data_IF_924310966799
#
_entry.id   IF_924310966799
#
_cell.length_a   1.000
_cell.length_b   1.000
_cell.length_c   1.000
_cell.angle_alpha   90.00
_cell.angle_beta   90.00
_cell.angle_gamma   90.00
#
_symmetry.space_group_name_H-M   'P 1'
#
loop_
_entity.id
_entity.type
_entity.pdbx_description
1 polymer ?
#
# COMPACT_ATOMS: atom_id res chain seq x y z
N UNK A 1 6.25 -20.89 19.70
CA UNK A 1 5.97 -20.22 19.25
C UNK A 1 4.39 -20.37 18.67
N UNK A 2 4.16 -19.14 18.10
CA UNK A 2 3.50 -19.45 17.32
C UNK A 2 3.79 -18.82 16.02
N UNK A 3 3.81 -19.36 14.79
CA UNK A 3 3.81 -19.17 13.49
C UNK A 3 3.55 -17.57 13.69
N UNK A 4 4.37 -16.72 12.11
CA UNK A 4 4.39 -15.68 12.11
C UNK A 4 2.51 -15.30 11.93
N UNK A 5 2.00 -14.27 12.42
CA UNK A 5 0.86 -13.91 12.43
C UNK A 5 0.71 -13.43 11.03
N UNK A 6 1.26 -13.05 10.10
CA UNK A 6 0.87 -12.56 9.03
C UNK A 6 0.97 -13.29 8.04
N UNK A 7 -0.02 -13.58 7.13
CA UNK A 7 -0.01 -14.20 5.98
C UNK A 7 1.67 -14.03 5.11
N UNK A 8 1.69 -15.24 4.45
CA UNK A 8 2.66 -15.23 3.10
C UNK A 8 2.34 -14.93 1.72
N UNK A 9 2.78 -14.42 0.47
CA UNK A 9 1.99 -14.93 -0.27
C UNK A 9 3.02 -14.61 -1.40
N UNK A 10 2.64 -15.52 -2.76
CA UNK A 10 3.54 -15.26 -3.60
C UNK A 10 3.53 -14.48 -4.95
N UNK A 11 4.00 -13.49 -5.36
CA UNK A 11 3.47 -12.27 -6.75
C UNK A 11 3.26 -13.43 -7.49
N UNK A 12 2.17 -13.24 -8.17
CA UNK A 12 1.61 -13.50 -9.49
C UNK A 12 2.66 -13.03 -11.25
N UNK A 13 2.05 -11.86 -10.36
CA UNK A 13 2.47 -10.72 -12.08
C UNK A 13 3.83 -10.06 -11.72
N UNK A 14 4.44 -10.05 -11.91
CA UNK A 14 5.36 -8.60 -11.74
C UNK A 14 5.05 -7.18 -11.62
N UNK A 15 5.36 -6.33 -10.64
CA UNK A 15 4.84 -5.23 -10.62
C UNK A 15 5.79 -4.03 -10.64
N UNK A 16 5.09 -2.96 -11.56
CA UNK A 16 6.21 -1.70 -11.20
C UNK A 16 5.83 -0.68 -10.90
N UNK A 17 6.22 -0.44 -9.71
CA UNK A 17 5.38 0.87 -9.31
C UNK A 17 5.23 2.09 -10.52
N UNK A 18 4.38 3.23 -10.66
CA UNK A 18 3.83 3.87 -11.48
C UNK A 18 5.05 4.92 -11.56
N UNK A 19 5.32 5.61 -10.71
CA UNK A 19 5.79 7.07 -10.94
C UNK A 19 6.99 6.38 -9.54
N UNK A 20 7.34 6.54 -9.47
CA UNK A 20 8.69 6.58 -8.30
C UNK A 20 8.63 7.25 -7.47
N UNK A 21 7.16 8.10 -7.46
CA UNK A 21 8.54 9.11 -6.57
C UNK A 21 6.98 8.31 -4.82
N UNK A 22 8.25 8.50 -3.70
CA UNK A 22 7.96 7.90 -2.36
C UNK A 22 7.01 9.30 -2.09
N UNK A 23 5.77 9.26 -1.19
CA UNK A 23 5.52 10.36 -0.70
C UNK A 23 5.45 9.61 0.55
N UNK A 24 5.87 10.52 1.39
CA UNK A 24 5.76 10.34 2.76
C UNK A 24 5.02 11.50 3.60
N UNK A 25 4.39 10.83 4.32
CA UNK A 25 2.91 12.14 5.24
C UNK A 25 3.13 11.50 6.65
N UNK A 26 2.26 13.07 7.21
CA UNK A 26 2.50 12.61 9.29
C UNK A 26 1.26 13.15 9.12
N UNK A 27 0.82 12.64 10.44
CA UNK A 27 -0.57 13.19 10.80
C UNK A 27 -0.34 14.69 10.90
N UNK A 28 -0.99 15.45 10.47
CA UNK A 28 -1.51 16.75 10.40
C UNK A 28 -1.22 17.16 9.27
N UNK A 29 -0.10 16.33 8.17
CA UNK A 29 0.40 17.25 7.18
C UNK A 29 -0.88 17.95 6.33
N UNK A 30 -1.17 18.70 5.84
CA UNK A 30 -1.65 19.21 4.96
C UNK A 30 -1.71 18.31 2.99
N UNK A 31 -2.75 18.26 2.47
CA UNK A 31 -2.74 17.98 1.52
C UNK A 31 -4.09 18.31 0.72
N UNK A 32 -3.93 18.54 -1.33
CA UNK A 32 -5.36 18.75 -1.74
C UNK A 32 -6.15 17.28 -2.00
N UNK A 33 -6.95 17.74 -1.47
CA UNK A 33 -8.55 15.85 -1.56
C UNK A 33 -8.32 16.38 -3.64
N UNK A 34 -7.91 15.42 -4.39
CA UNK A 34 -8.59 15.11 -5.66
C UNK A 34 -10.01 14.97 -5.90
N UNK A 35 -9.85 14.89 -7.09
CA UNK A 35 -11.83 14.20 -7.46
C UNK A 35 -11.58 13.48 -8.36
N UNK A 36 -10.62 12.88 -8.51
CA UNK A 36 -10.04 11.49 -9.46
C UNK A 36 -10.45 10.68 -8.80
N UNK A 37 -11.63 9.50 -9.50
CA UNK A 37 -11.80 7.90 -9.26
C UNK A 37 -10.69 7.22 -9.71
N UNK A 38 -10.53 6.32 -9.04
CA UNK A 38 -9.24 5.27 -9.35
C UNK A 38 -10.21 4.13 -9.10
N UNK A 39 -9.27 3.19 -9.61
CA UNK A 39 -9.94 1.70 -9.94
C UNK A 39 -10.26 0.86 -8.14
N UNK A 40 -9.66 1.21 -7.34
CA UNK A 40 -9.55 0.68 -6.06
C UNK A 40 -10.55 1.49 -5.61
N UNK A 41 -11.87 0.99 -4.91
CA UNK A 41 -12.60 2.19 -4.00
C UNK A 41 -11.79 2.18 -2.37
N UNK A 42 -12.60 3.50 -1.80
CA UNK A 42 -12.36 3.72 -0.64
C UNK A 42 -10.79 4.19 -0.39
N UNK A 43 -10.02 4.63 -1.93
CA UNK A 43 -8.29 5.22 -1.72
C UNK A 43 -9.28 6.51 -2.26
N UNK A 44 -8.32 7.99 -2.23
CA UNK A 44 -8.25 9.16 -2.78
C UNK A 44 -7.39 9.71 -3.37
N UNK A 45 -7.29 9.73 -4.27
CA UNK A 45 -6.21 10.98 -4.80
C UNK A 45 -5.72 12.08 -3.90
N UNK A 46 -4.55 12.30 -3.50
CA UNK A 46 -4.21 13.53 -3.27
C UNK A 46 -3.22 14.42 -4.16
N UNK A 47 -2.76 15.53 -3.70
CA UNK A 47 -1.69 16.35 -3.86
C UNK A 47 -1.29 16.86 -2.92
N UNK A 48 0.37 16.67 -2.66
CA UNK A 48 0.83 17.58 -1.32
C UNK A 48 1.49 18.57 -2.28
N UNK A 49 2.21 19.40 -1.15
CA UNK A 49 2.51 20.42 -1.47
C UNK A 49 3.51 20.89 -2.64
N UNK A 50 4.29 20.21 -2.71
CA UNK A 50 5.28 20.21 -3.62
C UNK A 50 4.73 19.97 -5.16
N UNK A 51 3.60 19.37 -5.08
CA UNK A 51 3.16 19.12 -6.64
C UNK A 51 2.82 17.60 -6.58
N UNK A 52 3.57 16.84 -5.99
CA UNK A 52 3.46 15.18 -6.39
C UNK A 52 1.83 14.96 -5.79
N UNK A 53 1.74 13.65 -6.59
CA UNK A 53 0.07 13.04 -6.56
C UNK A 53 0.27 11.99 -5.88
N UNK A 54 -0.29 11.39 -5.05
CA UNK A 54 -0.52 9.85 -4.58
C UNK A 54 -1.82 9.93 -4.10
N UNK A 55 -2.19 8.10 -3.85
CA UNK A 55 -3.27 7.73 -3.61
C UNK A 55 -2.62 7.43 -1.98
N UNK A 56 -4.35 7.50 -0.78
CA UNK A 56 -4.39 7.44 0.10
C UNK A 56 -5.52 6.77 0.56
N UNK A 57 -5.75 5.99 1.79
CA UNK A 57 -6.84 5.33 2.09
C UNK A 57 -7.75 6.99 2.84
N UNK A 58 -9.17 5.93 2.28
CA UNK A 58 -9.84 7.41 2.67
C UNK A 58 -9.96 7.63 4.11
N UNK A 59 -9.91 6.46 4.87
CA UNK A 59 -9.89 6.80 6.29
C UNK A 59 -8.43 7.64 6.88
N UNK A 60 -7.67 7.82 5.99
CA UNK A 60 -6.52 8.31 6.84
C UNK A 60 -6.35 10.22 6.07
N UNK A 61 -7.54 10.51 5.64
CA UNK A 61 -7.47 11.82 5.24
C UNK A 61 -9.07 12.48 5.49
N UNK A 62 -8.85 13.85 5.88
CA UNK A 62 -10.42 14.32 6.04
C UNK A 62 -10.01 15.54 5.60
N UNK A 63 -11.22 15.42 4.70
CA UNK A 63 -11.28 16.77 3.85
C UNK A 63 -12.58 16.14 2.55
N UNK A 64 -12.60 17.68 1.58
CA UNK A 64 -14.22 17.06 1.17
C UNK A 64 -13.16 17.46 -0.25
N UNK A 65 -13.52 17.04 -0.91
CA UNK A 65 -13.19 16.93 -2.87
C UNK A 65 -13.21 18.44 -3.01
N UNK A 66 -11.90 18.37 -3.70
CA UNK A 66 -11.62 19.84 -4.15
C UNK A 66 -10.47 20.64 -3.20
N UNK A 67 -10.67 20.42 -2.51
CA UNK A 67 -10.36 21.45 -0.91
C UNK A 67 -9.24 20.71 -0.64
N UNK A 68 -8.94 21.37 0.47
CA UNK A 68 -7.83 21.28 1.74
C UNK A 68 -8.05 20.03 2.83
N UNK A 69 -7.19 18.57 2.65
CA UNK A 69 -7.67 18.07 3.71
C UNK A 69 -6.62 17.77 4.57
N UNK A 70 -6.61 16.91 5.62
CA UNK A 70 -5.70 16.68 6.80
C UNK A 70 -5.82 15.38 6.61
N UNK A 71 -3.74 14.90 6.84
CA UNK A 71 -3.78 13.64 7.32
C UNK A 71 -3.74 13.44 8.63
N UNK A 72 -4.53 11.92 8.83
CA UNK A 72 -5.10 11.83 10.21
C UNK A 72 -3.68 10.64 10.71
N UNK A 73 -3.18 9.86 10.51
CA UNK A 73 -2.39 9.32 10.34
C UNK A 73 -1.00 8.90 9.66
N UNK A 74 0.79 8.56 9.98
CA UNK A 74 1.10 8.76 9.75
C UNK A 74 1.25 7.65 8.23
N UNK A 75 1.92 7.74 7.18
CA UNK A 75 1.04 7.16 5.49
C UNK A 75 2.43 7.40 5.11
N UNK A 76 2.91 6.07 3.98
CA UNK A 76 4.40 5.75 3.23
C UNK A 76 3.16 5.16 2.04
N UNK A 77 3.56 6.21 1.26
CA UNK A 77 2.75 6.18 0.30
C UNK A 77 3.59 4.90 -0.73
N UNK A 78 4.75 4.64 -0.74
CA UNK A 78 5.68 3.57 -1.47
C UNK A 78 5.10 2.57 -2.07
N UNK A 79 5.25 2.57 -3.13
CA UNK A 79 4.72 1.11 -3.50
C UNK A 79 6.37 0.04 -3.78
N UNK A 80 5.86 -1.17 -3.82
CA UNK A 80 6.96 -2.18 -3.46
C UNK A 80 7.63 -2.83 -5.67
N UNK A 81 8.42 -2.66 -5.74
CA UNK A 81 8.81 -3.59 -7.38
C UNK A 81 8.39 -4.59 -6.81
N UNK A 82 8.06 -5.84 -7.51
CA UNK A 82 8.34 -7.15 -7.19
C UNK A 82 8.02 -7.66 -8.66
N UNK A 83 9.27 -8.85 -8.89
CA UNK A 83 9.16 -10.06 -9.73
C UNK A 83 8.40 -10.94 -9.33
N UNK A 84 7.53 -11.89 -10.39
CA UNK A 84 7.25 -12.68 -10.11
C UNK A 84 7.92 -14.40 -9.22
N UNK A 85 6.73 -14.95 -8.66
CA UNK A 85 7.38 -15.65 -7.71
C UNK A 85 7.83 -15.51 -6.32
N UNK A 86 8.26 -14.24 -6.58
CA UNK A 86 8.70 -13.64 -5.26
C UNK A 86 7.96 -13.93 -3.76
N UNK A 87 8.20 -14.27 -2.44
CA UNK A 87 7.51 -14.25 -1.39
C UNK A 87 7.31 -13.45 -0.87
N UNK A 88 6.50 -12.65 -0.23
CA UNK A 88 6.35 -11.67 0.53
C UNK A 88 5.44 -11.72 1.57
N UNK A 89 5.74 -11.24 2.80
CA UNK A 89 4.72 -11.29 3.91
C UNK A 89 4.15 -9.73 4.24
N UNK A 90 2.44 -10.24 3.64
CA UNK A 90 1.72 -9.35 4.05
C UNK A 90 1.33 -8.74 5.95
N UNK A 91 1.94 -7.67 5.85
CA UNK A 91 1.87 -6.81 7.12
C UNK A 91 0.41 -6.15 7.22
N UNK A 92 -0.60 -5.83 6.56
CA UNK A 92 -1.08 -5.04 6.29
C UNK A 92 -1.92 -5.31 5.13
N UNK A 93 -3.25 -5.04 4.95
CA UNK A 93 -4.17 -4.89 3.76
C UNK A 93 -5.29 -3.83 4.13
N UNK A 94 -5.20 -3.12 3.25
CA UNK A 94 -6.65 -1.73 3.45
C UNK A 94 -6.88 -1.96 1.88
N UNK A 95 -8.31 -2.05 1.72
CA UNK A 95 -9.04 -2.33 0.45
C UNK A 95 -8.53 -2.50 -0.38
N UNK A 96 -7.96 -3.60 -0.40
CA UNK A 96 -7.20 -4.20 -1.97
C UNK A 96 -5.83 -3.75 -2.38
N UNK A 97 -5.10 -2.92 -1.28
CA UNK A 97 -3.84 -2.65 -1.52
C UNK A 97 -2.67 -3.59 -0.12
N UNK A 98 -1.68 -4.16 -0.12
CA UNK A 98 -1.23 -4.94 1.10
C UNK A 98 -0.04 -4.21 0.74
N UNK A 99 0.10 -4.05 2.50
CA UNK A 99 1.70 -3.72 2.75
C UNK A 99 2.34 -4.42 3.19
N UNK A 100 3.39 -5.00 2.30
CA UNK A 100 4.68 -6.34 2.47
C UNK A 100 5.51 -5.91 2.38
N UNK A 101 6.65 -7.09 3.08
CA UNK A 101 7.67 -7.19 3.12
C UNK A 101 8.56 -8.04 2.51
N UNK A 102 9.64 -7.55 1.76
CA UNK A 102 9.87 -9.14 0.91
C UNK A 102 10.67 -9.60 2.44
N UNK A 103 11.53 -11.11 1.39
CA UNK A 103 12.29 -11.20 2.81
C UNK A 103 13.86 -10.49 2.80
N UNK A 104 14.21 -10.16 1.14
CA UNK A 104 15.22 -9.63 1.99
C UNK A 104 14.59 -7.52 2.56
N UNK A 105 13.83 -7.80 3.09
CA UNK A 105 13.35 -6.57 3.46
C UNK A 105 13.20 -5.41 2.88
N UNK A 106 13.15 -5.78 1.93
CA UNK A 106 12.25 -3.88 1.16
C UNK A 106 10.40 -4.58 1.57
N UNK A 107 10.15 -2.92 2.05
CA UNK A 107 8.70 -2.90 2.39
C UNK A 107 7.68 -1.66 1.31
N UNK A 108 6.79 -2.40 0.90
CA UNK A 108 5.67 -1.32 0.05
C UNK A 108 4.35 -1.76 -0.44
N UNK A 109 3.41 -0.99 -0.86
CA UNK A 109 2.56 -1.77 -1.23
C UNK A 109 2.31 -2.04 -2.39
N UNK A 110 1.95 -3.01 -2.64
CA UNK A 110 1.66 -4.32 -3.60
C UNK A 110 -0.23 -4.12 -3.63
N UNK A 111 -0.86 -4.06 -5.00
CA UNK A 111 -2.39 -4.93 -5.04
C UNK A 111 -2.39 -6.18 -4.96
N UNK A 112 -3.27 -6.81 -4.75
CA UNK A 112 -3.82 -7.79 -3.47
C UNK A 112 -4.38 -8.78 -4.75
N UNK A 113 -4.59 -8.16 -5.88
CA UNK A 113 -5.03 -9.11 -6.75
C UNK A 113 -4.06 -9.50 -7.81
N UNK A 114 -2.42 -9.67 -7.55
CA UNK A 114 -1.43 -9.94 -7.79
C UNK A 114 -0.82 -10.92 -7.65
N UNK A 115 -1.18 -11.27 -5.87
CA UNK A 115 -1.07 -12.07 -4.75
C UNK A 115 -1.42 -13.27 -4.50
N UNK A 116 -1.05 -14.27 -4.63
CA UNK A 116 -1.82 -15.63 -4.38
C UNK A 116 -1.24 -15.76 -2.69
N UNK A 117 -2.41 -15.78 -1.46
CA UNK A 117 -1.96 -15.99 -0.26
C UNK A 117 -1.54 -17.38 -0.27
N UNK A 118 -0.77 -17.81 0.60
CA UNK A 118 -0.39 -19.10 1.13
C UNK A 118 -0.77 -20.11 2.14
N UNK A 119 -0.83 -21.35 1.95
CA UNK A 119 -1.65 -21.81 3.20
C UNK A 119 -0.81 -21.34 4.41
N UNK A 120 -1.48 -21.15 5.75
CA UNK A 120 -0.42 -20.43 6.59
C UNK A 120 -0.32 -21.28 7.49
N UNK A 121 -0.54 -22.45 7.73
CA UNK A 121 -0.10 -23.94 8.34
C UNK A 121 1.19 -25.01 7.31
N UNK A 122 0.97 -24.02 5.96
CA UNK A 122 1.59 -24.62 5.22
C UNK A 122 3.05 -25.60 6.03
N UNK A 123 2.97 -26.67 5.75
CA UNK A 123 4.04 -27.40 6.26
C UNK A 123 4.98 -27.55 6.16
N UNK A 124 5.91 -27.25 6.20
CA UNK A 124 6.94 -26.46 5.52
C UNK A 124 7.54 -27.23 6.18
N UNK A 125 7.39 -27.96 6.56
CA UNK A 125 8.70 -27.75 6.63
C UNK A 125 8.99 -28.26 6.26
N UNK A 126 9.48 -28.25 6.39
CA UNK A 126 10.10 -28.74 6.17
C UNK A 126 10.86 -29.09 6.62
#
# INVERSE_FOLDING_TARGET
>A
MSPSEYPRARVQSPYTPETGQAVQLQTGDIVIIGEESGPYPHWVRIRVPDGRKTWIPEAYVRGNEGEEGRVLVNYDARELEAKEGEIVTVLLEIFRWGWVRTDDRREGWLPMEILELLPADSPIRA
#
